data_IF_469993714348
#
_entry.id   IF_469993714348
#
_cell.length_a   1.000
_cell.length_b   1.000
_cell.length_c   1.000
_cell.angle_alpha   90.00
_cell.angle_beta   90.00
_cell.angle_gamma   90.00
#
_symmetry.space_group_name_H-M   'P 1'
#
loop_
_entity.id
_entity.type
_entity.pdbx_description
1 polymer ?
#
# COMPACT_ATOMS: atom_id res chain seq x y z
N UNK A 1 6.18 -14.57 -5.45
CA UNK A 1 5.04 -13.73 -5.13
C UNK A 1 5.15 -12.07 -5.46
N UNK A 2 4.14 -11.56 -5.62
CA UNK A 2 3.65 -9.95 -6.02
C UNK A 2 2.80 -9.85 -5.15
N UNK A 3 2.93 -8.44 -4.54
CA UNK A 3 2.14 -7.82 -3.87
C UNK A 3 0.96 -6.97 -5.25
N UNK A 4 -0.11 -7.13 -4.65
CA UNK A 4 -0.96 -6.03 -5.01
C UNK A 4 -1.90 -5.55 -4.44
N UNK A 5 -2.28 -4.28 -5.29
CA UNK A 5 -3.39 -3.27 -4.49
C UNK A 5 -4.71 -3.69 -4.61
N UNK A 6 -5.45 -3.93 -3.92
CA UNK A 6 -6.99 -4.42 -4.39
C UNK A 6 -7.65 -3.06 -4.93
N UNK A 7 -8.36 -2.58 -6.08
CA UNK A 7 -8.87 -1.26 -6.65
C UNK A 7 -10.46 -1.33 -6.51
N UNK A 8 -11.03 -2.41 -6.57
CA UNK A 8 -12.73 -2.26 -6.61
C UNK A 8 -12.74 -4.39 -5.45
N UNK A 9 -13.96 -4.22 -4.88
CA UNK A 9 -14.47 -5.58 -4.68
C UNK A 9 -15.82 -5.04 -4.82
N UNK A 10 -16.25 -6.21 -6.15
CA UNK A 10 -17.96 -6.19 -6.45
C UNK A 10 -18.15 -7.73 -6.79
N UNK A 11 -19.70 -6.99 -7.07
CA UNK A 11 -20.52 -8.51 -7.59
C UNK A 11 -20.58 -8.51 -8.83
N UNK A 12 -20.57 -9.57 -9.72
CA UNK A 12 -20.74 -10.13 -11.09
C UNK A 12 -21.83 -10.66 -11.15
N UNK A 13 -21.77 -11.02 -12.56
CA UNK A 13 -23.54 -11.56 -12.88
C UNK A 13 -23.30 -12.82 -11.91
N UNK A 14 -24.64 -13.53 -12.05
CA UNK A 14 -25.05 -14.68 -10.98
C UNK A 14 -24.32 -14.00 -9.77
N UNK A 15 -24.04 -13.29 -8.99
CA UNK A 15 -23.87 -12.96 -7.68
C UNK A 15 -22.64 -13.11 -7.46
N UNK A 16 -21.32 -13.36 -8.23
CA UNK A 16 -20.25 -14.24 -7.83
C UNK A 16 -19.44 -12.81 -7.81
N UNK A 17 -18.60 -12.77 -6.25
CA UNK A 17 -17.78 -11.70 -5.81
C UNK A 17 -16.54 -11.95 -6.43
N UNK A 18 -15.92 -10.65 -6.74
CA UNK A 18 -14.79 -10.63 -7.81
C UNK A 18 -13.98 -9.35 -7.39
N UNK A 19 -12.46 -9.30 -7.50
CA UNK A 19 -11.89 -7.93 -6.93
C UNK A 19 -10.95 -7.68 -8.04
N UNK A 20 -10.43 -6.30 -8.48
CA UNK A 20 -9.51 -6.03 -9.18
C UNK A 20 -8.37 -5.57 -8.94
N UNK A 21 -7.35 -5.77 -9.54
CA UNK A 21 -6.17 -5.10 -8.87
C UNK A 21 -5.76 -4.14 -9.35
N UNK A 22 -4.35 -3.13 -9.25
CA UNK A 22 -3.99 -2.63 -9.73
C UNK A 22 -3.43 -2.82 -10.79
N UNK A 23 -2.82 -4.13 -10.78
CA UNK A 23 -2.00 -4.54 -12.01
C UNK A 23 -3.48 -5.30 -13.21
N UNK A 24 -4.60 -4.80 -12.99
CA UNK A 24 -5.69 -5.38 -14.01
C UNK A 24 -5.74 -6.45 -14.16
N UNK A 25 -5.63 -7.48 -13.08
CA UNK A 25 -6.06 -8.87 -12.70
C UNK A 25 -7.75 -8.74 -11.95
N UNK A 26 -8.31 -9.91 -12.42
CA UNK A 26 -9.51 -9.79 -11.61
C UNK A 26 -9.75 -11.57 -11.20
N UNK A 27 -9.47 -11.00 -9.81
CA UNK A 27 -9.18 -12.78 -9.46
C UNK A 27 -11.12 -12.96 -8.43
N UNK A 28 -11.78 -13.81 -9.06
CA UNK A 28 -13.25 -14.34 -8.56
C UNK A 28 -12.79 -15.08 -7.03
N UNK A 29 -14.31 -15.08 -6.41
CA UNK A 29 -14.43 -15.53 -5.00
C UNK A 29 -12.92 -14.87 -4.08
N UNK A 30 -12.48 -13.35 -3.77
CA UNK A 30 -11.79 -13.51 -2.70
C UNK A 30 -12.37 -13.54 -1.12
N UNK A 31 -11.55 -13.72 -0.43
CA UNK A 31 -12.10 -13.52 0.89
C UNK A 31 -12.58 -12.58 1.28
N UNK A 32 -14.28 -12.87 1.59
CA UNK A 32 -15.26 -11.66 2.76
C UNK A 32 -14.48 -10.76 3.52
N UNK A 33 -13.33 -10.76 3.92
CA UNK A 33 -12.68 -9.97 4.70
C UNK A 33 -11.73 -8.62 3.32
N UNK A 34 -11.24 -9.53 2.38
CA UNK A 34 -10.52 -8.02 1.50
C UNK A 34 -10.80 -7.08 1.10
N UNK A 35 -11.09 -5.88 1.59
CA UNK A 35 -11.60 -4.39 1.26
C UNK A 35 -10.55 -4.05 0.28
N UNK A 36 -11.56 -3.03 -0.28
CA UNK A 36 -10.93 -1.89 -1.20
C UNK A 36 -9.54 -0.91 -0.50
N UNK A 37 -8.27 -0.72 -1.35
CA UNK A 37 -7.29 -0.27 -0.98
C UNK A 37 -5.94 -1.64 0.03
N UNK A 38 -6.82 -2.73 0.36
CA UNK A 38 -5.92 -3.65 0.70
C UNK A 38 -4.79 -3.84 0.18
N UNK A 39 -4.08 -4.65 0.30
CA UNK A 39 -2.96 -5.13 -0.35
C UNK A 39 -3.15 -7.08 -0.54
N UNK A 40 -3.13 -7.93 -1.36
CA UNK A 40 -2.82 -8.93 -1.63
C UNK A 40 -1.66 -9.56 -2.11
N UNK A 41 -1.49 -10.68 -1.14
CA UNK A 41 0.04 -11.33 -1.75
C UNK A 41 -0.56 -12.62 -2.90
N UNK A 42 0.28 -12.20 -3.75
CA UNK A 42 -0.26 -13.04 -4.86
C UNK A 42 0.76 -14.05 -5.28
N UNK A 43 0.51 -15.32 -5.69
CA UNK A 43 0.95 -16.65 -5.93
C UNK A 43 1.04 -15.90 -7.50
N UNK A 44 2.50 -16.51 -8.18
CA UNK A 44 2.52 -15.75 -9.45
C UNK A 44 2.67 -17.20 -10.26
N UNK A 45 2.14 -18.40 -9.50
CA UNK A 45 2.88 -19.97 -10.46
C UNK A 45 0.64 -20.78 -10.38
N UNK A 46 0.37 -20.05 -9.51
CA UNK A 46 -1.09 -20.87 -9.24
C UNK A 46 -1.87 -19.65 -9.37
N UNK A 47 -1.82 -18.51 -9.25
CA UNK A 47 -2.74 -16.96 -9.28
C UNK A 47 -3.47 -17.09 -8.45
N UNK A 48 -3.59 -18.23 -7.34
CA UNK A 48 -4.00 -17.76 -6.21
C UNK A 48 -3.70 -16.81 -5.28
N UNK A 49 -4.38 -16.16 -3.99
CA UNK A 49 -4.08 -15.23 -3.00
C UNK A 49 -3.82 -16.14 -1.79
N UNK A 50 -2.11 -15.95 -1.43
CA UNK A 50 -1.92 -16.80 -0.28
C UNK A 50 -1.98 -16.16 0.91
N UNK A 51 -2.04 -14.71 1.23
CA UNK A 51 -2.11 -13.95 1.99
C UNK A 51 -2.61 -12.46 1.80
N UNK A 52 -3.34 -11.63 3.06
CA UNK A 52 -3.26 -10.13 2.44
C UNK A 52 -3.44 -9.40 3.67
N UNK A 53 -3.34 -7.95 3.54
CA UNK A 53 -2.78 -7.05 4.42
C UNK A 53 -3.91 -5.41 4.46
N UNK A 54 -4.76 -5.66 5.70
CA UNK A 54 -5.81 -4.51 5.86
C UNK A 54 -5.06 -3.00 5.72
N UNK A 55 -5.87 -2.23 4.86
CA UNK A 55 -5.76 -0.90 5.03
C UNK A 55 -5.89 -0.25 6.45
N UNK A 56 -4.79 -0.17 7.30
CA UNK A 56 -5.42 -0.05 9.10
C UNK A 56 -3.75 1.08 9.08
N UNK A 57 -3.72 1.59 10.08
CA UNK A 57 -2.98 2.16 11.33
C UNK A 57 -2.06 1.35 11.25
N UNK A 58 -0.57 1.67 11.39
CA UNK A 58 0.44 0.79 11.65
C UNK A 58 1.01 -0.44 10.98
N UNK A 59 0.79 -0.32 9.42
CA UNK A 59 1.04 -1.12 8.52
C UNK A 59 2.10 -0.49 7.60
N UNK A 60 3.27 -1.03 7.08
CA UNK A 60 4.09 -0.28 6.49
C UNK A 60 3.82 0.14 5.08
N UNK A 61 4.12 0.95 4.60
CA UNK A 61 3.43 1.65 2.93
C UNK A 61 4.77 2.02 2.56
N UNK A 62 4.47 2.04 1.05
CA UNK A 62 5.11 2.75 -0.03
C UNK A 62 4.47 4.06 -0.78
N UNK A 63 4.97 4.94 -0.95
CA UNK A 63 4.10 6.18 -1.78
C UNK A 63 4.20 5.85 -2.93
N UNK A 64 3.09 5.54 -3.36
CA UNK A 64 3.65 5.47 -5.61
C UNK A 64 3.55 6.53 -6.09
N UNK A 65 3.14 7.17 -5.82
CA UNK A 65 3.07 8.89 -6.48
C UNK A 65 2.72 10.55 -5.80
N UNK A 66 3.26 11.47 -6.39
CA UNK A 66 2.92 12.62 -5.76
C UNK A 66 4.27 12.86 -5.32
N UNK A 67 4.58 14.34 -4.89
CA UNK A 67 6.00 14.56 -4.31
C UNK A 67 6.62 13.79 -3.23
N UNK A 68 5.87 12.82 -2.44
CA UNK A 68 6.77 11.86 -1.57
C UNK A 68 6.77 10.36 -2.21
N UNK A 69 6.35 10.50 -3.80
CA UNK A 69 7.20 9.21 -4.32
C UNK A 69 8.02 8.36 -4.09
N UNK A 70 8.34 7.23 -3.90
CA UNK A 70 9.31 6.07 -3.36
C UNK A 70 9.94 6.27 -1.93
N UNK A 71 9.14 7.18 -1.13
CA UNK A 71 9.32 7.12 0.60
C UNK A 71 8.19 5.85 1.01
N UNK A 72 9.05 5.04 1.74
CA UNK A 72 8.74 4.20 2.79
C UNK A 72 8.12 4.72 3.92
N UNK A 73 7.14 4.04 5.09
CA UNK A 73 6.97 4.08 6.03
C UNK A 73 5.86 3.86 6.95
N UNK A 74 5.22 3.68 8.37
CA UNK A 74 4.55 3.65 8.87
C UNK A 74 3.01 4.24 8.64
N UNK A 75 1.73 3.90 8.48
CA UNK A 75 0.84 4.89 8.63
C UNK A 75 0.68 5.26 10.41
N UNK A 76 0.42 6.54 10.23
CA UNK A 76 0.35 7.06 11.66
C UNK A 76 -1.44 7.21 11.83
N UNK A 77 -1.79 8.10 11.15
CA UNK A 77 -3.07 8.19 11.22
C UNK A 77 -3.70 8.52 9.40
N UNK A 78 -5.50 7.72 9.75
CA UNK A 78 -5.98 8.01 8.68
C UNK A 78 -7.14 9.18 8.69
N UNK A 79 -6.89 10.14 8.46
CA UNK A 79 -8.17 11.13 8.49
C UNK A 79 -8.96 11.05 7.25
N UNK A 80 -10.36 11.41 7.66
CA UNK A 80 -11.16 10.77 6.66
C UNK A 80 -12.30 12.46 6.61
N UNK A 81 -11.97 12.65 5.15
CA UNK A 81 -12.68 13.76 5.13
C UNK A 81 -14.51 13.13 4.14
N UNK A 82 -15.35 13.47 4.82
CA UNK A 82 -16.90 13.27 4.04
C UNK A 82 -16.99 14.23 2.60
N UNK A 83 -17.08 13.06 1.30
CA UNK A 83 -17.06 13.94 0.45
C UNK A 83 -15.83 14.60 -0.55
N UNK A 84 -14.68 14.17 -0.14
CA UNK A 84 -13.07 14.75 -0.18
C UNK A 84 -12.14 13.21 -0.02
N UNK A 85 -11.26 13.62 -0.80
CA UNK A 85 -10.09 12.94 -0.57
C UNK A 85 -9.45 12.41 0.80
N UNK A 86 -9.40 11.48 1.61
CA UNK A 86 -9.05 10.36 2.56
C UNK A 86 -7.11 11.01 2.45
N UNK A 87 -7.03 11.68 3.52
CA UNK A 87 -4.96 12.05 3.86
C UNK A 87 -4.92 10.93 4.75
N UNK A 88 -3.55 10.40 4.62
CA UNK A 88 -2.75 9.67 5.14
C UNK A 88 -1.43 10.49 5.61
N UNK A 89 -1.42 10.19 7.12
CA UNK A 89 -0.36 10.62 7.63
C UNK A 89 0.70 9.31 8.14
N UNK A 90 1.90 9.49 7.37
CA UNK A 90 2.90 8.57 7.30
C UNK A 90 4.42 9.11 8.00
N UNK A 91 4.86 8.10 8.74
CA UNK A 91 5.99 8.24 9.30
C UNK A 91 7.40 7.30 8.94
N UNK A 92 8.05 7.76 8.42
CA UNK A 92 9.90 6.90 8.16
C UNK A 92 10.37 6.80 9.16
N UNK A 93 11.34 5.93 8.85
CA UNK A 93 12.26 5.02 9.74
C UNK A 93 13.26 6.24 10.60
N UNK A 94 13.34 7.52 9.67
CA UNK A 94 13.95 8.38 10.66
C UNK A 94 13.28 9.45 11.16
N UNK A 95 11.89 9.34 11.21
CA UNK A 95 10.80 10.06 12.44
C UNK A 95 10.62 11.41 11.47
N UNK A 96 10.36 11.74 9.91
CA UNK A 96 10.40 12.21 9.52
C UNK A 96 9.25 12.18 9.07
N UNK A 97 7.58 13.24 9.44
CA UNK A 97 6.32 13.06 8.71
C UNK A 97 6.08 13.28 8.36
N UNK A 98 4.91 12.70 6.80
CA UNK A 98 4.49 13.38 6.14
C UNK A 98 3.26 13.07 5.14
N UNK A 99 2.15 13.72 4.63
CA UNK A 99 0.60 12.96 4.59
C UNK A 99 0.80 13.24 2.53
N UNK A 100 0.21 11.74 2.42
CA UNK A 100 -0.47 11.73 0.91
C UNK A 100 -1.67 11.34 0.91
N UNK A 101 -2.58 11.91 -0.64
CA UNK A 101 -3.66 11.08 -0.54
C UNK A 101 -3.39 9.14 -0.48
N UNK A 102 -4.69 8.90 0.06
CA UNK A 102 -4.85 7.60 -0.18
C UNK A 102 -5.05 6.80 -1.42
N UNK A 103 -4.97 7.39 -2.38
CA UNK A 103 -5.03 6.84 -3.35
C UNK A 103 -3.46 6.66 -4.01
N UNK A 104 -2.71 7.04 -3.73
CA UNK A 104 -0.94 7.04 -3.89
C UNK A 104 -0.20 6.28 -2.53
N UNK A 105 -0.90 5.56 -1.68
CA UNK A 105 -0.37 4.59 -0.76
C UNK A 105 -1.23 3.41 -0.72
N UNK A 106 0.81 2.69 -0.97
CA UNK A 106 0.26 0.79 -1.24
C UNK A 106 0.90 0.04 -0.01
N UNK A 107 0.34 -0.45 0.63
CA UNK A 107 0.59 -1.57 2.00
C UNK A 107 1.73 -2.45 1.05
N UNK A 108 3.05 -2.73 2.00
CA UNK A 108 4.21 -3.61 1.56
C UNK A 108 4.10 -4.63 2.42
N UNK A 109 3.29 -4.38 3.71
CA UNK A 109 4.04 -5.24 4.63
C UNK A 109 3.07 -5.38 6.05
N UNK A 110 2.95 -6.33 7.09
CA UNK A 110 2.41 -6.09 8.24
C UNK A 110 3.33 -5.34 9.28
N UNK A 111 2.25 -4.63 10.29
CA UNK A 111 3.12 -3.58 10.89
C UNK A 111 4.24 -2.67 10.45
N UNK A 112 5.37 -3.08 11.28
CA UNK A 112 6.96 -2.56 10.29
C UNK A 112 7.69 -3.24 9.62
N UNK A 113 7.18 -4.90 9.17
CA UNK A 113 7.99 -5.76 8.07
C UNK A 113 7.46 -5.73 7.63
N UNK A 114 8.28 -5.24 6.02
CA UNK A 114 7.96 -5.41 4.64
C UNK A 114 7.96 -6.60 4.40
N UNK A 115 6.51 -7.14 3.48
CA UNK A 115 6.96 -8.47 2.74
C UNK A 115 7.56 -8.55 1.75
N UNK A 116 8.44 -7.49 1.22
CA UNK A 116 9.39 -7.05 -0.03
C UNK A 116 10.64 -6.50 0.12
N UNK A 117 11.23 -6.80 -0.62
CA UNK A 117 12.40 -6.67 0.17
C UNK A 117 12.97 -5.09 -0.80
N UNK A 118 13.16 -4.00 -0.23
CA UNK A 118 13.18 -2.79 -0.51
C UNK A 118 14.62 -2.11 -1.01
N UNK A 119 14.50 -1.45 -1.82
CA UNK A 119 15.75 -0.86 -2.52
C UNK A 119 16.93 -0.34 -1.35
N UNK A 120 17.74 0.18 -1.98
CA UNK A 120 19.04 1.03 -1.42
C UNK A 120 18.42 2.23 -0.89
N UNK A 121 18.53 2.51 0.78
CA UNK A 121 18.08 2.80 1.23
C UNK A 121 16.62 3.18 1.88
N UNK A 122 15.89 2.49 1.34
CA UNK A 122 14.87 1.88 2.62
C UNK A 122 13.66 2.60 2.52
N UNK A 123 13.50 3.54 0.89
CA UNK A 123 12.60 4.82 1.33
C UNK A 123 13.19 5.67 1.96
N UNK A 124 13.55 6.31 2.56
CA UNK A 124 13.99 7.15 3.42
C UNK A 124 14.58 8.04 2.59
N UNK A 125 14.18 9.60 2.43
CA UNK A 125 14.32 10.77 1.71
C UNK A 125 15.68 11.50 2.81
N UNK A 126 16.74 11.60 2.18
CA UNK A 126 17.30 12.54 2.45
C UNK A 126 17.00 14.32 2.47
N UNK A 127 17.61 14.45 3.19
CA UNK A 127 17.60 16.23 2.72
C UNK A 127 18.78 16.38 1.76
N UNK A 128 18.66 17.74 1.34
CA UNK A 128 19.77 17.86 0.76
C UNK A 128 21.32 18.08 1.19
N UNK A 129 21.07 18.38 2.22
CA UNK A 129 22.23 18.66 2.67
C UNK A 129 23.00 16.87 3.56
N UNK A 130 22.26 16.74 3.69
CA UNK A 130 22.83 14.81 4.22
C UNK A 130 23.08 13.75 3.00
N UNK A 131 22.30 14.43 1.72
CA UNK A 131 23.34 13.98 0.62
C UNK A 131 23.85 14.39 0.27
N UNK A 132 24.48 15.42 0.27
CA UNK A 132 25.86 16.15 -0.46
C UNK A 132 27.05 15.56 0.55
N UNK A 133 26.50 15.20 2.30
CA UNK A 133 27.59 14.51 3.33
C UNK A 133 27.90 13.51 3.08
N UNK A 134 26.97 12.64 2.08
CA UNK A 134 27.19 11.05 1.85
C UNK A 134 27.79 10.35 0.66
N UNK A 135 27.53 11.74 -0.20
CA UNK A 135 28.38 11.85 -1.60
C UNK A 135 29.83 12.03 -1.71
#
# INVERSE_FOLDING_TARGET
>A
YKLCKVRSVQFGQKGIPYLNTYDGRTIRYPDPLIKANDTIKLNLDTQKIEDFVKFDVGNVVMVTGGRNRGRVGVIKNREKHKGSFETIHIEDAAGHEFATRQGNVFIVGKGSRPWVSLPKGKGIKLTIIEEARKR
#
